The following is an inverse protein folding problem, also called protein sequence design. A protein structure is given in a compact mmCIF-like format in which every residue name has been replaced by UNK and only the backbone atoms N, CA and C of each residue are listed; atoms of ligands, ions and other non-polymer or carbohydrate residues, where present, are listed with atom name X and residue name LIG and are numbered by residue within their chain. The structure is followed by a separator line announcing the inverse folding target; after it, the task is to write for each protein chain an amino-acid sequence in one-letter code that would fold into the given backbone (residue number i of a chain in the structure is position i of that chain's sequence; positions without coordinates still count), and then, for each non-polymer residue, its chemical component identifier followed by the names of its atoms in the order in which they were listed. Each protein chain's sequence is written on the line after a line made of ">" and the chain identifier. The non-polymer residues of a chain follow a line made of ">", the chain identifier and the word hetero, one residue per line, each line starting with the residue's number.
data_IF_234510542979
#
_entry.id   IF_234510542979
#
_cell.length_a   1.000
_cell.length_b   1.000
_cell.length_c   1.000
_cell.angle_alpha   90.00
_cell.angle_beta   90.00
_cell.angle_gamma   90.00
#
_symmetry.space_group_name_H-M   'P 1'
#
loop_
_entity.id
_entity.type
_entity.pdbx_description
1 polymer ?
#
# COMPACT_ATOMS: atom_id res chain seq x y z
N UNK A 1 20.83 12.92 -22.02
CA UNK A 1 20.11 11.09 -22.16
C UNK A 1 19.10 10.83 -21.15
N UNK A 2 17.88 10.37 -21.84
CA UNK A 2 16.53 10.29 -21.43
C UNK A 2 17.31 9.29 -20.19
N UNK A 3 16.61 9.80 -18.53
CA UNK A 3 16.90 8.32 -17.67
C UNK A 3 16.16 7.46 -17.47
N UNK A 4 15.42 7.13 -18.88
CA UNK A 4 14.07 5.77 -19.30
C UNK A 4 15.29 4.89 -19.69
N UNK A 5 16.04 5.27 -20.36
CA UNK A 5 16.74 4.19 -21.39
C UNK A 5 16.29 3.59 -22.24
N UNK A 6 16.97 3.01 -23.33
CA UNK A 6 16.11 2.21 -23.96
C UNK A 6 14.76 1.06 -23.30
N UNK A 7 13.92 0.55 -24.06
CA UNK A 7 12.82 -0.10 -23.96
C UNK A 7 11.68 0.47 -22.43
N UNK A 8 12.56 1.72 -21.78
CA UNK A 8 11.54 2.44 -20.88
C UNK A 8 9.85 2.48 -21.70
N UNK A 9 8.93 2.49 -20.71
CA UNK A 9 7.94 3.29 -21.40
C UNK A 9 6.96 4.34 -20.29
N UNK A 10 6.62 5.06 -20.87
CA UNK A 10 6.26 6.20 -20.70
C UNK A 10 4.63 6.10 -20.52
N UNK A 11 3.96 6.49 -19.36
CA UNK A 11 2.31 6.33 -19.38
C UNK A 11 1.38 7.49 -18.33
N UNK A 12 0.63 8.04 -19.06
CA UNK A 12 -0.21 9.22 -18.00
C UNK A 12 0.69 10.42 -18.03
N UNK A 13 1.32 10.97 -19.71
CA UNK A 13 1.79 12.20 -19.06
C UNK A 13 0.68 13.39 -18.53
N UNK A 14 1.20 14.29 -18.03
CA UNK A 14 0.91 15.90 -17.53
C UNK A 14 1.82 16.60 -17.94
N UNK A 15 1.33 17.89 -18.17
CA UNK A 15 2.24 18.90 -18.35
C UNK A 15 1.70 19.84 -18.02
N UNK A 16 2.37 21.22 -17.03
CA UNK A 16 1.99 22.43 -16.84
C UNK A 16 3.24 23.91 -17.01
N UNK A 17 2.47 24.71 -17.14
CA UNK A 17 3.70 25.60 -17.50
C UNK A 17 3.47 26.93 -16.52
N UNK A 18 4.87 27.63 -16.29
CA UNK A 18 4.62 28.70 -15.56
C UNK A 18 4.76 30.31 -16.45
N UNK A 19 4.74 31.32 -15.58
CA UNK A 19 4.81 32.34 -16.32
C UNK A 19 5.75 32.62 -17.16
N UNK A 20 7.23 32.21 -17.20
CA UNK A 20 7.93 32.52 -18.24
C UNK A 20 7.63 31.86 -19.28
N UNK A 21 7.62 32.65 -20.38
CA UNK A 21 7.38 31.40 -21.49
C UNK A 21 8.23 30.67 -22.19
N UNK A 22 7.74 29.36 -22.60
CA UNK A 22 8.56 28.02 -22.73
C UNK A 22 9.05 27.66 -21.75
N UNK A 23 8.71 27.66 -20.81
CA UNK A 23 9.09 26.99 -19.37
C UNK A 23 7.93 25.80 -19.20
N UNK A 24 8.49 24.61 -18.71
CA UNK A 24 7.32 23.28 -18.71
C UNK A 24 8.24 22.25 -16.90
N UNK A 25 6.94 22.40 -16.73
CA UNK A 25 7.24 20.98 -15.99
C UNK A 25 6.12 19.73 -16.40
N UNK A 26 6.91 18.52 -16.75
CA UNK A 26 6.33 17.37 -16.98
C UNK A 26 6.68 16.00 -16.34
N UNK A 27 5.31 15.17 -15.96
CA UNK A 27 5.65 14.48 -15.26
C UNK A 27 4.81 12.87 -15.83
N UNK A 28 5.25 11.63 -15.46
CA UNK A 28 4.92 10.46 -16.19
C UNK A 28 5.18 9.57 -15.01
N UNK A 29 4.76 8.64 -15.29
CA UNK A 29 4.76 6.74 -14.94
C UNK A 29 5.82 6.48 -15.67
N UNK A 30 6.94 6.29 -15.10
CA UNK A 30 7.78 5.47 -15.56
C UNK A 30 8.38 3.86 -15.52
N UNK A 31 8.43 3.28 -16.38
CA UNK A 31 9.30 1.57 -15.96
C UNK A 31 10.24 1.39 -17.35
N UNK A 32 11.57 1.20 -16.29
CA UNK A 32 12.73 1.21 -17.33
C UNK A 32 13.21 -0.65 -17.16
N UNK A 33 13.96 -0.90 -18.23
CA UNK A 33 13.86 -2.04 -18.59
C UNK A 33 15.02 -2.86 -17.45
N UNK A 34 16.08 -1.72 -16.69
CA UNK A 34 16.82 -2.19 -15.83
C UNK A 34 16.17 -2.23 -14.32
N UNK A 35 14.97 -1.35 -14.29
CA UNK A 35 14.03 -1.45 -12.85
C UNK A 35 12.99 -3.11 -13.06
N UNK A 36 12.70 -3.49 -14.41
CA UNK A 36 11.42 -4.24 -14.05
C UNK A 36 12.49 -5.49 -13.91
N UNK A 37 11.50 -6.82 -13.54
CA UNK A 37 12.01 -8.19 -12.83
C UNK A 37 12.26 -8.61 -14.08
N UNK A 38 12.23 -8.36 -14.88
CA UNK A 38 12.83 -9.42 -16.15
C UNK A 38 13.72 -8.74 -17.53
N UNK A 39 14.56 -7.71 -16.61
CA UNK A 39 15.40 -6.72 -17.56
C UNK A 39 15.18 -6.30 -18.69
N UNK A 40 13.39 -6.48 -18.92
CA UNK A 40 13.20 -5.56 -20.31
C UNK A 40 12.07 -5.06 -20.33
N UNK A 41 11.55 -3.83 -19.46
CA UNK A 41 11.06 -3.17 -19.86
C UNK A 41 9.18 -3.33 -19.99
N UNK A 42 8.75 -1.79 -20.52
CA UNK A 42 7.61 -2.39 -21.01
C UNK A 42 6.15 -2.23 -20.21
N UNK A 43 4.84 -2.06 -20.45
CA UNK A 43 3.68 -2.46 -19.87
C UNK A 43 3.41 -3.51 -19.59
N UNK A 44 4.22 -4.74 -19.01
CA UNK A 44 3.89 -5.86 -18.13
C UNK A 44 3.92 -6.58 -16.67
N UNK A 45 3.55 -7.36 -16.64
CA UNK A 45 3.05 -8.13 -15.25
C UNK A 45 4.72 -8.23 -14.42
N UNK A 46 6.26 -7.86 -15.07
CA UNK A 46 6.91 -7.58 -14.50
C UNK A 46 7.88 -6.28 -14.63
N UNK A 47 6.97 -5.56 -14.74
CA UNK A 47 7.05 -4.09 -14.75
C UNK A 47 7.08 -3.14 -13.23
N UNK A 48 8.15 -2.76 -12.99
CA UNK A 48 8.26 -1.65 -11.29
C UNK A 48 8.19 -0.14 -12.09
N UNK A 49 7.41 0.53 -11.53
CA UNK A 49 7.22 1.80 -12.16
C UNK A 49 7.78 2.94 -10.92
N UNK A 50 7.48 4.35 -11.54
CA UNK A 50 8.14 5.70 -10.63
C UNK A 50 7.51 6.41 -11.48
N UNK A 51 7.47 7.49 -10.52
CA UNK A 51 7.20 8.74 -11.15
C UNK A 51 8.17 9.22 -11.65
N UNK A 52 8.43 10.23 -12.51
CA UNK A 52 9.20 10.86 -12.89
C UNK A 52 9.01 12.23 -13.35
N UNK A 53 9.99 13.18 -13.72
CA UNK A 53 9.91 14.78 -13.63
C UNK A 53 10.52 15.14 -14.44
N UNK A 54 10.15 16.47 -15.25
CA UNK A 54 11.65 17.03 -15.90
C UNK A 54 10.82 18.41 -16.30
N UNK A 55 12.05 19.20 -16.34
CA UNK A 55 11.60 20.71 -16.76
C UNK A 55 12.43 21.17 -17.64
N UNK A 56 12.12 22.04 -18.29
CA UNK A 56 12.59 22.99 -19.19
C UNK A 56 12.11 24.29 -18.92
N UNK A 57 12.93 25.32 -19.50
CA UNK A 57 13.28 26.76 -19.29
C UNK A 57 12.52 27.39 -20.96
N UNK A 58 13.46 27.17 -22.15
CA UNK A 58 13.48 26.95 -23.04
C UNK A 58 12.62 25.90 -24.42
N UNK A 59 11.20 25.43 -23.92
CA UNK A 59 10.59 24.23 -24.68
C UNK A 59 9.98 24.79 -26.10
N UNK A 60 10.70 26.30 -26.64
CA UNK A 60 9.59 26.95 -28.03
C UNK A 60 11.75 27.04 -28.49
N UNK A 61 13.11 26.70 -27.82
CA UNK A 61 13.48 26.56 -28.70
C UNK A 61 14.53 25.69 -29.87
N UNK A 62 14.94 25.86 -30.76
CA UNK A 62 15.24 24.95 -31.74
C UNK A 62 16.13 23.53 -31.06
N UNK A 63 17.04 24.19 -29.92
CA UNK A 63 17.64 22.92 -29.32
C UNK A 63 17.27 23.17 -27.52
N UNK A 64 15.73 22.74 -27.15
CA UNK A 64 15.68 22.81 -25.92
C UNK A 64 16.54 22.10 -24.86
N UNK A 65 16.62 22.76 -23.86
CA UNK A 65 17.41 21.96 -22.85
C UNK A 65 16.26 21.70 -21.54
N UNK A 66 16.59 20.07 -21.41
CA UNK A 66 15.54 19.68 -20.43
C UNK A 66 16.25 18.92 -19.27
N UNK A 67 15.75 19.12 -18.03
CA UNK A 67 16.76 18.09 -17.01
C UNK A 67 15.44 16.95 -16.81
N UNK A 68 16.31 16.04 -16.12
CA UNK A 68 15.09 15.45 -15.52
C UNK A 68 15.75 14.03 -14.33
N UNK A 69 14.42 13.81 -13.74
CA UNK A 69 14.82 13.23 -12.57
C UNK A 69 13.40 11.69 -12.08
N UNK A 70 13.92 11.18 -11.52
CA UNK A 70 12.90 10.71 -10.71
C UNK A 70 12.24 11.46 -9.73
N UNK A 71 10.87 11.73 -9.61
CA UNK A 71 10.36 12.56 -8.23
C UNK A 71 9.61 11.54 -7.44
N UNK A 72 9.26 10.13 -7.42
CA UNK A 72 9.50 9.38 -6.53
C UNK A 72 10.53 9.04 -6.00
N UNK A 73 9.90 8.77 -4.32
CA UNK A 73 11.71 8.49 -3.63
C UNK A 73 11.49 6.54 -3.94
N UNK A 74 11.05 6.10 -4.07
CA UNK A 74 10.61 4.17 -4.20
C UNK A 74 9.56 4.50 -5.36
N UNK A 75 9.58 2.87 -5.51
CA UNK A 75 8.74 2.37 -6.63
C UNK A 75 7.30 2.47 -6.19
N UNK A 76 6.49 3.04 -6.88
CA UNK A 76 5.39 3.29 -6.69
C UNK A 76 4.59 2.25 -6.89
N UNK A 77 4.31 1.32 -7.97
CA UNK A 77 3.76 0.55 -8.51
C UNK A 77 4.52 -0.56 -9.21
N UNK A 78 4.08 -1.88 -8.75
CA UNK A 78 4.51 -3.19 -9.51
C UNK A 78 3.11 -4.16 -10.44
N UNK A 79 3.72 -5.02 -11.53
CA UNK A 79 2.81 -5.07 -12.95
C UNK A 79 2.58 -4.05 -13.47
N UNK A 80 1.88 -4.64 -14.58
CA UNK A 80 1.06 -3.87 -15.50
C UNK A 80 0.28 -2.90 -15.39
N UNK A 81 -0.15 -1.50 -15.81
CA UNK A 81 -0.96 -0.54 -15.57
C UNK A 81 -2.12 -0.65 -16.52
N UNK A 82 -3.08 -0.94 -16.39
CA UNK A 82 -4.38 -0.72 -17.36
C UNK A 82 -4.16 0.45 -18.38
N UNK A 83 -4.52 0.48 -19.85
CA UNK A 83 -4.59 1.16 -20.46
C UNK A 83 -6.19 1.63 -21.46
N UNK A 84 -6.98 0.17 -20.63
CA UNK A 84 -7.79 -0.54 -21.54
C UNK A 84 -9.32 0.57 -21.39
N UNK A 85 -9.41 1.42 -20.43
CA UNK A 85 -10.42 2.17 -20.29
C UNK A 85 -11.64 1.31 -19.07
N UNK A 86 -12.50 2.20 -18.95
CA UNK A 86 -13.86 1.50 -18.55
C UNK A 86 -14.06 0.05 -19.45
N UNK A 87 -13.59 -1.22 -19.11
CA UNK A 87 -13.64 -2.43 -19.39
C UNK A 87 -15.06 -3.89 -18.61
N UNK A 88 -15.79 -4.28 -18.99
CA UNK A 88 -16.96 -5.02 -18.42
C UNK A 88 -16.25 -6.47 -18.35
N UNK A 89 -14.96 -7.21 -19.14
CA UNK A 89 -14.47 -8.68 -19.30
C UNK A 89 -13.21 -8.39 -18.28
N UNK A 90 -12.41 -9.56 -19.08
CA UNK A 90 -10.84 -9.21 -17.85
C UNK A 90 -10.53 -8.03 -17.52
N UNK A 91 -10.63 -7.94 -15.85
CA UNK A 91 -10.01 -6.51 -15.45
C UNK A 91 -8.54 -6.32 -15.71
N UNK A 92 -8.63 -5.18 -16.75
CA UNK A 92 -7.47 -5.13 -16.48
C UNK A 92 -6.37 -4.20 -15.26
N UNK A 93 -5.21 -4.34 -14.99
CA UNK A 93 -4.79 -3.97 -13.79
C UNK A 93 -5.02 -2.78 -13.06
N UNK A 94 -6.00 -2.56 -12.36
CA UNK A 94 -7.00 -0.76 -12.05
C UNK A 94 -6.23 -0.82 -10.79
N UNK A 95 -5.43 -1.19 -9.67
CA UNK A 95 -5.02 -1.87 -8.56
C UNK A 95 -4.39 0.01 -8.19
N UNK A 96 -3.47 -0.19 -9.10
CA UNK A 96 -2.38 1.69 -8.99
C UNK A 96 -3.66 2.95 -9.34
N UNK A 97 -5.19 2.31 -9.38
CA UNK A 97 -5.79 3.69 -10.04
C UNK A 97 -5.45 4.52 -10.85
N UNK A 98 -6.05 6.01 -11.66
CA UNK A 98 -5.87 6.62 -12.60
C UNK A 98 -5.33 8.16 -12.20
N UNK A 99 -5.30 8.48 -10.66
CA UNK A 99 -5.35 9.81 -10.32
C UNK A 99 -3.62 10.30 -10.68
N UNK A 100 -3.73 11.11 -11.24
CA UNK A 100 -2.54 11.60 -11.47
C UNK A 100 -2.22 13.39 -11.69
N UNK A 101 -1.95 14.23 -11.68
CA UNK A 101 -1.87 15.47 -11.94
C UNK A 101 -0.40 16.17 -11.18
N UNK A 102 0.20 17.31 -11.95
CA UNK A 102 1.43 18.21 -11.56
C UNK A 102 0.75 19.33 -11.69
N UNK A 103 0.80 20.35 -10.78
CA UNK A 103 0.45 21.95 -10.97
C UNK A 103 2.03 22.84 -10.15
N UNK A 104 1.75 23.60 -10.69
CA UNK A 104 3.32 24.87 -10.38
C UNK A 104 2.52 25.58 -9.26
N UNK A 105 3.48 25.97 -8.37
CA UNK A 105 2.96 27.05 -7.20
C UNK A 105 3.65 28.16 -7.15
N UNK A 106 3.07 28.86 -6.67
CA UNK A 106 3.42 30.25 -6.42
C UNK A 106 4.73 30.43 -6.81
N UNK A 107 5.82 29.68 -5.90
CA UNK A 107 7.70 29.69 -6.32
C UNK A 107 7.85 29.13 -7.77
N UNK A 108 6.58 28.77 -8.32
CA UNK A 108 7.06 28.11 -9.78
C UNK A 108 7.91 27.06 -9.61
N UNK A 109 7.56 26.17 -8.70
CA UNK A 109 7.97 24.62 -8.03
C UNK A 109 6.70 23.68 -8.45
N UNK A 110 7.14 22.59 -8.69
CA UNK A 110 6.28 21.53 -9.28
C UNK A 110 5.80 20.63 -7.96
N UNK A 111 4.62 20.62 -7.92
CA UNK A 111 3.70 19.77 -6.93
C UNK A 111 2.89 18.96 -7.64
N UNK A 112 3.19 17.58 -7.54
CA UNK A 112 2.66 16.05 -8.24
C UNK A 112 1.98 15.42 -7.49
N UNK A 113 0.35 15.30 -7.63
CA UNK A 113 -0.24 14.62 -6.85
C UNK A 113 -0.28 13.07 -7.69
N UNK A 114 0.18 11.92 -6.89
CA UNK A 114 -0.06 10.79 -7.96
C UNK A 114 -0.64 9.38 -7.14
N UNK A 115 -1.13 8.47 -8.11
CA UNK A 115 -1.34 7.01 -7.19
C UNK A 115 -0.15 5.89 -6.69
N UNK A 116 -0.28 6.00 -5.39
CA UNK A 116 0.76 4.89 -4.95
C UNK A 116 -0.32 3.71 -4.41
N UNK A 117 0.55 2.75 -4.96
CA UNK A 117 0.21 1.53 -4.58
C UNK A 117 0.94 0.11 -3.63
N UNK A 118 2.11 0.49 -3.57
CA UNK A 118 3.41 -0.10 -3.35
C UNK A 118 3.28 -0.81 -2.25
N UNK A 119 2.72 -0.45 -1.13
CA UNK A 119 2.40 -0.55 0.43
C UNK A 119 0.93 -1.14 0.64
N UNK A 120 0.01 -1.56 -0.34
CA UNK A 120 -1.58 -1.57 0.10
C UNK A 120 -2.22 -2.19 -0.77
N UNK A 121 -3.56 -2.29 -0.59
CA UNK A 121 -4.30 -3.51 -1.34
C UNK A 121 -4.79 -2.57 -3.17
N UNK A 122 -4.54 -1.25 -3.05
CA UNK A 122 -5.02 -0.54 -3.67
C UNK A 122 -4.12 0.74 -3.63
N UNK A 123 -4.36 1.68 -5.34
CA UNK A 123 -3.70 2.85 -4.93
C UNK A 123 -4.49 4.00 -4.14
N UNK A 124 -3.58 4.76 -3.35
CA UNK A 124 -3.85 5.87 -2.69
C UNK A 124 -3.12 7.14 -3.26
N UNK A 125 -3.62 7.92 -2.97
CA UNK A 125 -3.34 9.72 -3.79
C UNK A 125 -1.98 9.98 -2.59
N UNK A 126 -0.85 10.14 -3.23
CA UNK A 126 0.25 10.73 -2.93
C UNK A 126 0.46 11.73 -3.47
N UNK A 127 1.77 12.51 -2.79
CA UNK A 127 2.01 13.62 -3.09
C UNK A 127 2.96 14.09 -2.65
N UNK A 128 4.42 14.80 -4.11
CA UNK A 128 5.49 15.50 -3.70
C UNK A 128 5.94 16.92 -4.37
N UNK A 129 6.38 17.26 -3.66
CA UNK A 129 6.90 18.87 -3.97
C UNK A 129 8.44 18.91 -4.29
N UNK A 130 8.46 19.73 -5.37
CA UNK A 130 9.82 19.90 -5.75
C UNK A 130 10.69 21.26 -4.67
N UNK A 131 11.11 20.34 -3.65
CA UNK A 131 11.99 21.48 -3.21
C UNK A 131 13.69 22.06 -3.31
N UNK A 132 14.16 22.27 -4.43
CA UNK A 132 14.40 22.94 -5.50
C UNK A 132 14.56 22.62 -6.90
N UNK A 133 15.52 23.92 -7.59
CA UNK A 133 15.45 23.63 -8.65
C UNK A 133 15.31 25.25 -9.17
N UNK A 134 15.09 25.20 -10.56
CA UNK A 134 14.93 26.68 -11.15
C UNK A 134 13.27 26.67 -11.06
N UNK A 135 12.76 27.95 -10.72
CA UNK A 135 11.77 28.37 -10.87
C UNK A 135 10.72 28.19 -12.19
N UNK A 136 10.13 27.96 -12.67
CA UNK A 136 9.19 28.02 -13.84
C UNK A 136 8.72 29.39 -14.27
N UNK A 137 8.31 30.09 -12.86
CA UNK A 137 7.66 31.48 -13.26
C UNK A 137 9.13 32.46 -13.59
N UNK A 138 9.90 32.48 -13.09
CA UNK A 138 11.52 33.54 -13.45
C UNK A 138 12.17 32.84 -13.41
N UNK A 139 12.69 31.95 -14.08
CA UNK A 139 14.17 31.04 -14.29
C UNK A 139 14.95 31.24 -13.20
N UNK A 140 14.99 31.77 -11.72
CA UNK A 140 15.87 31.71 -10.90
C UNK A 140 15.85 30.36 -10.45
N UNK A 141 17.04 29.99 -9.55
CA UNK A 141 17.25 28.72 -8.83
C UNK A 141 16.28 29.34 -7.47
N UNK A 142 15.64 28.21 -6.89
CA UNK A 142 15.09 28.28 -5.79
C UNK A 142 15.76 26.69 -4.92
N UNK A 143 15.63 26.98 -3.58
CA UNK A 143 15.55 25.92 -2.66
C UNK A 143 15.25 25.76 -1.23
N UNK A 144 13.83 25.73 -1.38
CA UNK A 144 13.09 25.96 -0.12
C UNK A 144 13.82 24.61 1.03
N UNK A 145 13.99 25.19 1.96
CA UNK A 145 14.60 24.43 3.41
C UNK A 145 13.31 23.62 4.17
N UNK A 146 13.50 22.50 3.73
CA UNK A 146 12.97 21.92 4.89
C UNK A 146 13.59 21.22 6.06
N UNK A 147 12.69 22.40 7.11
CA UNK A 147 13.13 22.08 8.29
C UNK A 147 12.37 21.06 9.67
N UNK A 148 11.65 20.52 8.61
CA UNK A 148 10.54 19.06 9.60
C UNK A 148 11.41 17.74 9.19
N UNK A 149 12.46 17.38 10.43
CA UNK A 149 12.40 15.92 10.93
C UNK A 149 11.30 15.66 10.88
N UNK A 150 11.42 14.18 9.93
CA UNK A 150 10.09 13.61 10.31
C UNK A 150 9.82 13.13 11.42
N UNK A 151 8.57 13.15 12.19
CA UNK A 151 8.11 13.36 13.66
C UNK A 151 8.72 11.22 13.25
N UNK A 152 9.63 11.23 14.43
CA UNK A 152 10.04 9.83 14.70
C UNK A 152 8.95 9.05 15.35
N UNK A 153 7.92 8.35 14.53
CA UNK A 153 7.24 6.97 14.44
C UNK A 153 7.35 6.13 15.89
N UNK A 154 7.07 6.27 16.70
CA UNK A 154 7.16 5.40 17.77
C UNK A 154 7.32 4.06 17.70
N UNK A 155 8.37 3.55 17.97
CA UNK A 155 8.82 2.14 17.04
C UNK A 155 7.90 1.37 18.38
N UNK A 156 7.04 1.44 19.19
CA UNK A 156 6.00 0.99 19.88
C UNK A 156 4.55 0.96 19.60
N UNK A 157 4.41 2.54 18.75
CA UNK A 157 3.06 2.60 18.29
C UNK A 157 2.72 1.39 17.24
N UNK A 158 1.22 0.97 17.23
CA UNK A 158 0.94 0.28 15.94
C UNK A 158 1.35 0.54 14.64
N UNK A 159 2.12 -0.18 13.80
CA UNK A 159 2.05 0.50 12.40
C UNK A 159 1.30 0.68 11.49
N UNK A 160 0.00 0.23 11.52
CA UNK A 160 -0.96 1.02 10.84
C UNK A 160 -1.80 1.54 12.02
N UNK A 161 -2.67 2.80 11.41
CA UNK A 161 -3.51 3.89 12.16
C UNK A 161 -4.96 3.64 10.78
N UNK A 162 -5.82 3.85 11.30
CA UNK A 162 -7.24 4.02 10.40
C UNK A 162 -7.82 4.72 10.99
N UNK A 163 -9.09 5.85 10.58
CA UNK A 163 -10.25 6.49 10.53
C UNK A 163 -11.10 5.63 11.39
N UNK A 164 -11.53 6.24 12.82
CA UNK A 164 -12.84 5.84 13.18
C UNK A 164 -14.32 6.18 12.39
N UNK A 165 -14.87 4.79 11.89
CA UNK A 165 -16.25 5.22 11.74
C UNK A 165 -16.41 5.61 9.86
N UNK A 166 -15.53 5.05 9.08
CA UNK A 166 -15.05 4.75 8.03
C UNK A 166 -15.32 3.66 7.31
N UNK A 167 -15.45 2.30 8.52
CA UNK A 167 -16.26 1.25 7.58
C UNK A 167 -17.27 1.67 6.89
N UNK A 168 -17.72 0.30 5.63
CA UNK A 168 -18.75 1.07 4.21
C UNK A 168 -19.80 -0.62 5.13
N UNK A 169 -20.77 -0.06 4.66
CA UNK A 169 -22.09 -0.99 4.56
C UNK A 169 -22.20 -1.69 3.25
N UNK A 170 -22.37 -2.88 2.83
CA UNK A 170 -22.24 -3.64 1.80
C UNK A 170 -23.37 -2.84 0.86
N UNK A 171 -23.49 -2.18 0.40
CA UNK A 171 -25.15 -1.84 -0.27
C UNK A 171 -24.08 -0.89 -1.50
N UNK A 172 -25.26 -0.83 -2.73
CA UNK A 172 -25.31 0.03 -3.93
C UNK A 172 -25.59 1.17 -3.73
N UNK A 173 -25.27 2.68 -3.36
CA UNK A 173 -23.99 2.60 -3.39
C UNK A 173 -23.45 2.34 -1.60
N UNK A 174 -22.09 2.02 -1.48
CA UNK A 174 -21.74 2.29 0.22
C UNK A 174 -22.03 2.94 0.98
N UNK A 175 -22.33 2.81 1.81
CA UNK A 175 -22.69 3.44 2.79
C UNK A 175 -21.41 3.63 3.78
N UNK A 176 -21.14 4.74 4.22
CA UNK A 176 -20.46 5.04 5.90
C UNK A 176 -21.05 4.70 6.92
N UNK A 177 -20.77 4.29 8.12
CA UNK A 177 -21.28 4.16 8.93
C UNK A 177 -20.84 4.70 10.16
N UNK A 178 -21.53 5.95 10.88
CA UNK A 178 -20.83 6.71 11.58
C UNK A 178 -21.46 5.96 12.93
N UNK A 179 -20.93 5.04 13.23
CA UNK A 179 -20.91 4.37 14.35
C UNK A 179 -20.16 3.34 14.80
N UNK A 180 -19.70 3.19 15.60
CA UNK A 180 -18.80 1.86 16.30
C UNK A 180 -18.93 0.20 15.79
N UNK A 181 -18.38 -0.54 15.32
CA UNK A 181 -18.64 -1.90 14.11
C UNK A 181 -17.27 -2.34 14.53
N UNK A 182 -17.55 -3.95 14.44
CA UNK A 182 -16.92 -5.06 14.53
C UNK A 182 -15.60 -4.85 13.41
N UNK A 183 -16.39 -4.35 12.05
CA UNK A 183 -15.17 -4.48 10.86
C UNK A 183 -14.36 -2.63 11.31
N UNK A 184 -14.83 -2.04 12.15
CA UNK A 184 -13.96 -0.64 11.48
C UNK A 184 -12.69 -0.57 12.49
N UNK A 185 -11.84 -0.73 11.74
CA UNK A 185 -10.45 -0.75 12.16
C UNK A 185 -9.98 0.18 12.65
N UNK A 186 -9.10 0.26 13.57
CA UNK A 186 -8.65 1.69 14.40
C UNK A 186 -6.84 1.36 13.91
N UNK A 187 -6.72 0.49 14.23
CA UNK A 187 -5.26 0.34 14.41
C UNK A 187 -4.54 -1.41 14.31
N UNK A 188 -3.45 -1.29 13.47
CA UNK A 188 -2.80 -2.98 13.50
C UNK A 188 -1.52 -2.73 13.89
N UNK A 189 -1.15 -3.49 15.38
CA UNK A 189 0.18 -3.69 15.68
C UNK A 189 0.88 -4.71 15.25
N UNK A 190 1.92 -4.69 14.52
CA UNK A 190 2.93 -6.18 14.54
C UNK A 190 4.13 -6.39 15.62
N UNK A 191 4.36 -7.41 15.89
CA UNK A 191 5.34 -7.71 16.68
C UNK A 191 6.14 -9.08 16.56
N UNK A 192 6.77 -9.63 17.77
CA UNK A 192 7.03 -11.01 17.84
C UNK A 192 7.35 -11.58 19.29
N UNK A 193 7.38 -12.79 19.07
CA UNK A 193 7.36 -13.44 20.46
C UNK A 193 8.49 -14.54 20.46
N UNK A 194 8.86 -15.11 21.21
CA UNK A 194 9.80 -16.47 21.57
C UNK A 194 9.10 -17.00 22.26
N UNK A 195 8.61 -18.38 21.30
CA UNK A 195 7.87 -19.55 22.43
C UNK A 195 8.75 -20.60 21.87
N UNK A 196 9.15 -20.97 23.03
CA UNK A 196 9.15 -22.61 23.57
C UNK A 196 10.73 -22.61 22.00
N UNK A 197 11.42 -21.78 22.08
CA UNK A 197 12.50 -21.06 21.12
C UNK A 197 12.33 -20.99 19.50
N UNK A 198 11.09 -21.32 19.60
CA UNK A 198 10.43 -20.62 18.11
C UNK A 198 10.05 -19.40 18.05
N UNK A 199 10.36 -17.90 16.84
CA UNK A 199 9.63 -16.82 17.00
C UNK A 199 8.70 -17.31 16.22
N UNK A 200 7.33 -16.45 16.87
CA UNK A 200 6.56 -15.87 16.26
C UNK A 200 5.85 -15.07 16.03
N UNK A 201 5.60 -14.38 14.73
CA UNK A 201 4.79 -13.31 14.16
C UNK A 201 3.88 -12.66 14.84
N UNK A 202 3.70 -11.77 15.40
CA UNK A 202 1.96 -11.19 16.24
C UNK A 202 1.27 -10.13 15.48
N UNK A 203 0.66 -10.42 15.19
CA UNK A 203 -0.47 -9.32 14.80
C UNK A 203 -1.30 -8.99 15.47
N UNK A 204 -1.82 -7.96 15.50
CA UNK A 204 -2.88 -7.34 16.69
C UNK A 204 -3.73 -6.11 15.49
N UNK A 205 -5.19 -6.34 15.87
CA UNK A 205 -5.91 -5.29 14.73
C UNK A 205 -7.21 -5.21 15.95
N UNK A 206 -7.20 -3.73 15.95
CA UNK A 206 -8.10 -2.96 17.19
C UNK A 206 -9.24 -2.62 16.44
N UNK A 207 -10.75 -2.80 16.58
CA UNK A 207 -11.70 -2.25 15.84
C UNK A 207 -12.85 -1.69 16.91
N UNK A 208 -13.08 -0.59 16.24
CA UNK A 208 -13.95 0.49 16.88
C UNK A 208 -15.05 -0.30 18.27
N UNK A 209 -15.71 -1.51 17.04
CA UNK A 209 -17.36 -1.76 17.67
C UNK A 209 -16.68 -3.55 18.33
N UNK A 210 -15.64 -4.31 18.31
CA UNK A 210 -15.38 -5.38 18.69
C UNK A 210 -15.75 -6.17 20.37
N UNK A 211 -16.85 -5.49 20.33
CA UNK A 211 -17.39 -5.74 21.91
C UNK A 211 -17.87 -7.14 22.30
N UNK A 212 -18.19 -7.88 21.63
CA UNK A 212 -18.54 -8.93 21.23
C UNK A 212 -18.26 -9.94 20.14
N UNK A 213 -17.86 -11.17 20.32
CA UNK A 213 -17.39 -11.73 19.18
C UNK A 213 -18.74 -11.72 17.46
N UNK A 214 -18.85 -11.09 16.67
CA UNK A 214 -19.61 -11.60 15.65
C UNK A 214 -19.68 -12.52 14.98
N UNK A 215 -20.59 -13.30 14.53
CA UNK A 215 -20.71 -14.30 14.00
C UNK A 215 -20.23 -13.75 12.15
N UNK A 216 -19.84 -14.71 11.52
CA UNK A 216 -19.55 -14.59 10.04
C UNK A 216 -18.73 -13.52 9.74
N UNK A 217 -17.61 -13.31 10.55
CA UNK A 217 -16.50 -12.29 10.84
C UNK A 217 -15.30 -12.82 10.40
N UNK A 218 -14.30 -11.49 9.52
CA UNK A 218 -13.30 -11.40 9.51
C UNK A 218 -12.08 -10.68 9.63
N UNK A 219 -11.07 -10.80 9.61
CA UNK A 219 -10.32 -9.94 10.51
C UNK A 219 -8.74 -10.75 9.72
N UNK A 220 -8.40 -9.91 8.90
CA UNK A 220 -7.21 -10.32 7.95
C UNK A 220 -6.10 -8.90 8.29
N UNK A 221 -5.28 -9.64 8.70
CA UNK A 221 -3.63 -8.53 8.75
C UNK A 221 -2.40 -9.51 7.88
N UNK A 222 -2.10 -8.54 6.73
CA UNK A 222 -1.14 -8.92 5.98
C UNK A 222 -0.21 -8.01 6.51
N UNK A 223 1.39 -8.30 5.62
CA UNK A 223 2.65 -7.78 5.80
C UNK A 223 3.47 -9.07 4.55
N UNK A 224 4.49 -8.55 4.42
CA UNK A 224 5.27 -8.66 3.41
C UNK A 224 6.43 -9.16 3.39
N UNK A 225 7.48 -9.71 3.22
CA UNK A 225 8.94 -10.08 3.02
C UNK A 225 9.57 -10.19 2.16
N UNK A 226 11.20 -9.87 2.45
CA UNK A 226 12.01 -9.70 1.13
C UNK A 226 11.69 -9.40 -0.23
N UNK A 227 11.53 -8.19 -0.45
CA UNK A 227 10.95 -7.97 -1.47
C UNK A 227 12.08 -7.65 -2.78
N UNK A 228 12.27 -7.74 -3.83
CA UNK A 228 13.19 -7.79 -4.27
C UNK A 228 13.76 -6.11 -4.96
N UNK A 229 12.42 -5.28 -4.93
CA UNK A 229 12.44 -3.96 -5.09
C UNK A 229 12.26 -2.98 -3.39
N UNK A 230 12.92 -2.35 -2.88
CA UNK A 230 12.48 -1.35 -1.69
C UNK A 230 11.53 -1.33 -1.92
N UNK A 231 10.63 -1.44 -0.76
CA UNK A 231 9.46 -0.88 -0.52
C UNK A 231 8.21 -1.62 -1.32
N UNK A 232 8.29 -2.41 -2.09
CA UNK A 232 7.78 -3.06 -3.49
C UNK A 232 6.67 -3.86 -2.67
N UNK A 233 5.43 -4.27 -2.63
CA UNK A 233 4.92 -5.04 -1.88
C UNK A 233 4.51 -6.26 -2.55
N UNK A 234 4.41 -5.92 -3.77
CA UNK A 234 4.24 -6.75 -5.08
C UNK A 234 5.34 -7.53 -5.97
N UNK A 235 6.26 -7.12 -5.03
CA UNK A 235 7.91 -8.00 -5.39
C UNK A 235 8.48 -8.89 -4.51
N UNK A 236 7.19 -8.76 -3.32
CA UNK A 236 7.74 -10.10 -1.40
C UNK A 236 7.05 -11.20 -1.56
N UNK A 237 7.76 -11.76 -0.72
CA UNK A 237 6.42 -13.42 -0.19
C UNK A 237 5.56 -12.15 0.64
N UNK A 238 4.23 -12.35 -0.01
CA UNK A 238 3.29 -11.98 1.22
C UNK A 238 2.16 -12.67 1.68
N UNK A 239 2.23 -12.43 3.08
CA UNK A 239 1.79 -13.05 4.00
C UNK A 239 -0.02 -12.07 4.25
N UNK A 240 -0.65 -13.71 4.72
CA UNK A 240 -1.60 -13.15 6.08
C UNK A 240 -1.74 -14.08 7.46
N UNK A 241 -2.04 -13.40 8.85
CA UNK A 241 -2.66 -14.09 9.55
C UNK A 241 -4.05 -13.49 9.45
N UNK A 242 -5.07 -14.32 10.29
CA UNK A 242 -6.62 -14.24 9.87
C UNK A 242 -7.60 -14.91 11.13
N UNK A 243 -8.36 -14.35 12.01
CA UNK A 243 -9.28 -14.59 12.37
C UNK A 243 -11.04 -14.51 11.81
N UNK A 244 -11.24 -15.79 11.97
CA UNK A 244 -13.08 -16.07 10.86
C UNK A 244 -13.56 -16.48 12.10
N UNK A 245 -15.09 -15.60 11.87
CA UNK A 245 -16.23 -16.80 12.74
C UNK A 245 -16.70 -17.33 12.23
N UNK A 246 -17.43 -18.62 12.70
CA UNK A 246 -18.86 -19.42 11.91
C UNK A 246 -19.52 -18.89 11.65
N UNK A 247 -21.03 -18.92 11.31
CA UNK A 247 -22.62 -18.56 11.46
C UNK A 247 -22.88 -18.23 12.94
N UNK A 248 -22.25 -19.36 14.22
CA UNK A 248 -22.43 -19.34 15.64
C UNK A 248 -21.87 -18.22 16.07
N UNK A 249 -20.81 -17.89 15.53
CA UNK A 249 -18.93 -17.16 16.30
C UNK A 249 -18.22 -17.70 17.09
N UNK A 250 -18.51 -19.03 16.31
CA UNK A 250 -17.29 -19.36 17.02
C UNK A 250 -15.67 -19.41 16.07
N UNK A 251 -15.01 -18.64 16.58
CA UNK A 251 -13.62 -18.26 16.17
C UNK A 251 -12.62 -19.36 15.42
N UNK A 252 -11.80 -19.03 14.44
CA UNK A 252 -10.52 -20.17 14.02
C UNK A 252 -10.04 -19.13 13.32
N UNK A 253 -8.53 -19.71 13.45
CA UNK A 253 -7.26 -18.62 13.20
C UNK A 253 -6.60 -19.41 12.37
N UNK A 254 -6.43 -19.04 11.03
CA UNK A 254 -5.51 -18.96 10.38
C UNK A 254 -4.35 -18.80 9.78
N UNK A 255 -3.47 -19.06 8.55
CA UNK A 255 -2.53 -17.97 8.20
C UNK A 255 -2.19 -18.60 7.17
N UNK A 256 -1.96 -17.47 6.13
CA UNK A 256 -1.62 -17.86 4.48
C UNK A 256 -0.64 -16.91 3.71
N UNK A 257 -1.22 -17.21 2.54
CA UNK A 257 0.17 -16.37 1.20
C UNK A 257 -1.02 -15.58 0.74
N UNK A 258 -0.83 -14.25 0.16
CA UNK A 258 -1.28 -13.91 -0.57
C UNK A 258 0.08 -13.44 -1.94
N UNK A 259 -1.18 -13.22 -2.61
CA UNK A 259 -0.26 -12.98 -4.31
C UNK A 259 -1.06 -11.86 -5.25
N UNK A 260 -0.80 -10.54 -5.39
CA UNK A 260 -1.26 -9.70 -6.75
C UNK A 260 -1.45 -10.69 -8.15
N UNK A 261 -2.77 -10.66 -8.38
CA UNK A 261 -2.88 -10.90 -9.83
C UNK A 261 -2.41 -9.99 -10.70
N UNK A 262 -2.56 -10.58 -12.03
CA UNK A 262 -2.02 -9.62 -13.55
C UNK A 262 -3.20 -8.45 -13.21
N UNK A 263 -4.55 -8.94 -13.12
CA UNK A 263 -5.92 -7.96 -12.69
C UNK A 263 -5.58 -6.83 -11.91
N UNK A 264 -3.87 -6.91 -11.05
CA UNK A 264 -4.72 -6.53 -9.59
C UNK A 264 -5.20 -6.69 -8.53
N UNK A 265 -6.09 -8.01 -8.30
CA UNK A 265 -7.14 -8.27 -7.24
C UNK A 265 -5.54 -8.95 -6.87
N UNK A 266 -6.03 -9.68 -5.07
CA UNK A 266 -5.03 -10.61 -4.63
C UNK A 266 -5.66 -11.79 -4.09
N UNK A 267 -5.38 -12.46 -4.45
CA UNK A 267 -5.20 -13.99 -3.99
C UNK A 267 -5.06 -14.52 -2.77
N UNK A 268 -5.81 -14.93 -1.92
CA UNK A 268 -5.69 -15.29 -0.47
C UNK A 268 -5.59 -16.66 -0.53
N UNK A 269 -4.88 -17.41 -0.09
CA UNK A 269 -5.06 -18.77 -0.11
C UNK A 269 -4.08 -19.12 1.38
N UNK A 270 -5.10 -19.86 2.37
CA UNK A 270 -4.85 -20.49 3.65
C UNK A 270 -4.11 -21.19 3.69
N UNK A 271 -3.08 -21.44 4.34
CA UNK A 271 -2.33 -22.79 3.82
C UNK A 271 -2.28 -23.51 5.64
N UNK A 272 -3.01 -22.74 6.83
CA UNK A 272 -3.05 -24.17 7.86
C UNK A 272 -3.66 -23.27 8.49
N UNK A 273 -3.68 -23.86 10.40
CA UNK A 273 -3.99 -22.70 11.58
C UNK A 273 -2.52 -22.64 11.72
N UNK A 274 -3.29 -21.30 12.24
CA UNK A 274 -2.22 -20.04 12.98
C UNK A 274 -1.77 -20.84 14.27
N UNK A 275 -0.71 -20.35 14.94
CA UNK A 275 -0.05 -20.94 16.31
C UNK A 275 -1.01 -20.53 17.76
N UNK A 276 -1.18 -19.14 17.92
CA UNK A 276 -2.21 -19.09 18.21
C UNK A 276 -3.76 -18.00 17.95
N UNK A 277 -4.69 -17.50 18.67
CA UNK A 277 -4.76 -16.67 18.57
C UNK A 277 -6.17 -15.99 19.32
N UNK A 278 -6.73 -14.93 19.73
CA UNK A 278 -7.67 -14.83 20.77
C UNK A 278 -8.20 -13.63 20.46
N UNK A 279 -9.60 -13.02 20.80
CA UNK A 279 -10.09 -11.73 20.97
C UNK A 279 -10.66 -11.53 21.87
N UNK A 280 -9.58 -10.14 22.46
CA UNK A 280 -9.97 -9.40 23.82
C UNK A 280 -10.79 -8.41 23.76
N UNK A 281 -12.29 -8.91 24.15
CA UNK A 281 -13.42 -7.92 24.01
C UNK A 281 -13.37 -6.90 24.77
N UNK A 282 -12.21 -6.54 26.17
CA UNK A 282 -12.12 -5.32 26.99
C UNK A 282 -11.27 -4.12 25.89
N UNK A 283 -9.99 -4.87 25.17
CA UNK A 283 -9.31 -3.98 24.22
C UNK A 283 -10.10 -4.06 23.25
N UNK A 284 -11.18 -4.50 22.99
CA UNK A 284 -12.00 -4.53 21.30
C UNK A 284 -11.03 -5.28 20.42
N UNK A 285 -10.06 -5.79 20.81
CA UNK A 285 -8.81 -6.04 19.44
C UNK A 285 -8.79 -8.09 19.27
N UNK A 286 -8.40 -8.36 18.14
CA UNK A 286 -8.16 -9.45 17.73
C UNK A 286 -6.59 -9.53 17.78
N UNK A 287 -6.17 -10.65 18.30
CA UNK A 287 -4.20 -10.99 17.88
C UNK A 287 -4.30 -12.24 17.55
N UNK A 288 -3.54 -12.69 16.03
CA UNK A 288 -2.83 -13.75 15.62
C UNK A 288 -1.71 -14.14 15.64
N UNK A 289 -1.14 -15.30 15.81
CA UNK A 289 0.09 -15.45 15.73
C UNK A 289 0.56 -16.43 14.92
N UNK A 290 1.77 -16.19 13.98
CA UNK A 290 2.26 -17.69 13.44
C UNK A 290 3.38 -17.80 13.41
N UNK A 291 4.14 -19.29 13.59
CA UNK A 291 4.98 -19.28 13.40
C UNK A 291 6.36 -18.99 12.31
N UNK A 292 7.59 -18.51 12.18
CA UNK A 292 7.94 -17.96 11.15
C UNK A 292 8.63 -19.35 10.18
N UNK A 293 8.99 -20.27 11.13
CA UNK A 293 9.06 -21.81 10.59
C UNK A 293 8.09 -22.17 9.71
N UNK A 294 6.99 -22.11 9.79
CA UNK A 294 5.70 -22.52 8.49
C UNK A 294 6.06 -21.41 7.54
N UNK A 295 6.60 -19.97 7.70
CA UNK A 295 6.37 -19.32 6.60
C UNK A 295 7.69 -19.58 5.76
N UNK A 296 8.92 -19.66 6.58
CA UNK A 296 9.82 -20.37 5.85
C UNK A 296 10.11 -21.17 5.19
N UNK A 297 8.88 -22.62 5.51
CA UNK A 297 8.46 -23.75 4.64
C UNK A 297 8.19 -23.05 3.13
N UNK A 298 7.22 -22.63 2.97
CA UNK A 298 6.99 -21.80 1.68
C UNK A 298 7.40 -20.59 1.47
N UNK A 299 8.51 -20.22 1.66
CA UNK A 299 9.08 -18.21 1.16
C UNK A 299 9.74 -18.93 -0.15
N UNK A 300 9.36 -17.90 -0.80
CA UNK A 300 10.26 -18.24 -2.27
C UNK A 300 11.41 -16.71 -2.75
N UNK A 301 11.40 -15.60 -1.84
CA UNK A 301 12.05 -14.47 -1.96
C UNK A 301 13.14 -14.46 -0.72
N UNK A 302 13.13 -15.26 0.54
CA UNK A 302 13.76 -15.29 1.23
C UNK A 302 13.76 -15.54 2.51
N UNK A 303 14.31 -16.28 3.36
CA UNK A 303 13.90 -16.52 4.96
C UNK A 303 13.70 -15.31 5.48
N UNK A 304 12.63 -15.63 6.66
CA UNK A 304 12.66 -14.68 7.60
C UNK A 304 13.34 -14.99 8.98
N UNK A 305 14.18 -13.98 8.80
CA UNK A 305 15.36 -14.69 10.72
C UNK A 305 14.91 -12.90 11.25
N UNK A 306 16.08 -13.05 12.09
CA UNK A 306 16.34 -11.62 13.13
C UNK A 306 16.88 -10.79 11.84
N UNK A 307 16.21 -9.31 12.26
CA UNK A 307 16.75 -8.42 11.36
C UNK A 307 15.84 -8.38 10.25
N UNK A 308 14.79 -9.24 9.46
CA UNK A 308 14.03 -9.39 8.90
C UNK A 308 12.79 -7.77 8.85
N UNK A 309 12.79 -7.00 7.88
CA UNK A 309 11.73 -5.93 7.87
C UNK A 309 10.58 -6.49 6.75
N UNK A 310 9.77 -6.48 7.91
CA UNK A 310 7.99 -6.84 7.39
C UNK A 310 7.44 -5.39 6.58
N UNK A 311 7.26 -5.16 5.95
CA UNK A 311 6.30 -4.28 4.64
C UNK A 311 4.91 -4.79 4.49
N UNK A 312 4.51 -4.14 3.76
CA UNK A 312 2.78 -4.42 3.15
C UNK A 312 2.01 -4.00 4.69
N UNK A 313 2.12 -3.44 5.88
CA UNK A 313 1.30 -3.85 7.02
C UNK A 313 0.46 -3.27 6.71
N UNK A 314 -1.07 -3.91 6.13
CA UNK A 314 -2.54 -3.34 5.95
C UNK A 314 -3.00 -4.42 6.84
N UNK A 315 -4.45 -4.23 6.89
CA UNK A 315 -5.50 -5.19 7.56
C UNK A 315 -6.80 -4.88 6.72
N UNK A 316 -7.41 -5.90 6.70
CA UNK A 316 -9.27 -5.82 5.98
C UNK A 316 -9.87 -6.41 7.01
N UNK A 317 -11.26 -6.09 7.48
CA UNK A 317 -12.05 -6.64 8.22
C UNK A 317 -13.85 -6.41 7.65
N UNK A 318 -14.74 -7.49 8.02
CA UNK A 318 -15.96 -7.49 7.62
C UNK A 318 -16.59 -8.65 9.02
N UNK A 319 -18.07 -7.93 8.89
CA UNK A 319 -18.84 -8.92 9.75
C UNK A 319 -20.14 -8.81 8.88
N UNK A 320 -20.69 -9.39 9.57
CA UNK A 320 -22.04 -9.47 9.38
C UNK A 320 -22.97 -8.92 10.24
N UNK A 321 -23.91 -7.88 9.38
CA UNK A 321 -24.77 -6.92 10.30
C UNK A 321 -26.44 -7.69 10.73
N UNK A 322 -26.65 -7.63 12.19
CA UNK A 322 -27.83 -8.01 12.38
C UNK A 322 -28.94 -7.02 11.89
N UNK A 323 -29.75 -7.88 10.96
CA UNK A 323 -30.74 -6.80 10.61
C UNK A 323 -32.31 -7.14 11.73
N UNK A 324 -33.31 -6.24 11.48
CA UNK A 324 -33.48 -6.18 12.20
C UNK A 324 -35.29 -7.22 12.21
N UNK A 325 -34.85 -8.41 11.65
CA UNK A 325 -35.81 -9.28 11.34
C UNK A 325 -35.04 -10.91 11.65
N UNK A 326 -33.86 -10.53 12.29
CA UNK A 326 -32.96 -12.04 12.52
C UNK A 326 -32.41 -13.18 11.53
N UNK A 327 -32.44 -12.00 10.19
CA UNK A 327 -31.41 -12.74 9.05
C UNK A 327 -30.29 -11.95 9.29
N UNK A 328 -29.02 -12.19 8.93
CA UNK A 328 -27.74 -11.98 8.78
C UNK A 328 -27.63 -11.45 7.26
N UNK A 329 -27.81 -10.37 6.87
CA UNK A 329 -27.84 -9.50 5.43
C UNK A 329 -27.16 -8.75 5.50
N UNK A 330 -26.04 -8.31 4.18
CA UNK A 330 -25.69 -6.71 4.13
C UNK A 330 -24.60 -6.30 5.35
N UNK A 331 -23.13 -6.92 4.96
CA UNK A 331 -22.19 -7.00 6.04
C UNK A 331 -21.46 -5.91 5.94
N UNK A 332 -20.65 -5.15 6.74
CA UNK A 332 -19.74 -4.12 6.64
C UNK A 332 -18.52 -4.25 6.58
N UNK A 333 -17.49 -3.60 6.14
CA UNK A 333 -16.26 -4.02 5.24
C UNK A 333 -15.50 -2.78 5.54
N UNK A 334 -14.07 -2.99 6.22
CA UNK A 334 -13.23 -1.95 6.29
C UNK A 334 -11.96 -2.33 5.64
N UNK A 335 -11.14 -1.63 5.21
CA UNK A 335 -9.98 -2.05 4.68
C UNK A 335 -9.09 -0.77 4.96
N UNK A 336 -7.36 -0.84 6.08
CA UNK A 336 -6.83 0.19 6.47
C UNK A 336 -6.01 0.42 5.02
N UNK A 337 -5.50 1.53 5.01
CA UNK A 337 -4.06 2.24 4.35
C UNK A 337 -3.00 1.22 4.75
N UNK A 338 -1.59 0.86 4.13
CA UNK A 338 -0.36 0.85 4.22
C UNK A 338 0.33 1.51 5.49
N UNK A 339 0.72 0.56 6.62
CA UNK A 339 1.29 1.65 7.69
C UNK A 339 3.11 1.88 7.49
N UNK A 340 3.65 2.06 8.69
CA UNK A 340 4.86 1.47 8.53
C UNK A 340 5.37 0.53 8.41
N UNK A 341 6.66 -0.02 8.49
CA UNK A 341 7.54 -1.51 9.12
C UNK A 341 7.60 -1.49 10.12
N UNK A 342 7.69 -3.10 10.11
CA UNK A 342 8.11 -3.97 11.84
C UNK A 342 9.83 -4.75 10.98
N UNK A 343 10.67 -4.25 12.41
CA UNK A 343 11.49 -5.50 12.00
C UNK A 343 11.39 -6.58 13.09
N UNK A 344 11.95 -7.85 12.46
CA UNK A 344 11.89 -8.71 13.67
C UNK A 344 13.60 -8.45 14.73
N UNK A 345 13.52 -8.59 15.78
CA UNK A 345 14.47 -9.03 16.27
C UNK A 345 14.60 -8.18 17.90
N UNK A 346 13.21 -8.03 18.29
CA UNK A 346 13.28 -7.03 19.85
C UNK A 346 12.15 -8.66 20.09
N UNK A 347 11.93 -9.69 19.95
CA UNK A 347 11.14 -10.35 20.47
C UNK A 347 10.74 -10.63 22.03
N UNK A 348 9.30 -10.72 22.29
CA UNK A 348 8.54 -10.72 23.64
C UNK A 348 9.29 -12.42 23.92
N UNK A 349 9.51 -12.13 25.55
CA UNK A 349 9.24 -13.81 25.91
C UNK A 349 8.50 -14.44 26.01
#
# INVERSE_FOLDING_TARGET
>A
MSDMGPNGVALFPWIETGERPGSLAIVWYGATAADSEDGKGGNTDNANWKLYFAETLNATSSAPTIFQSAASDHFIHGSNISLAGFTTGTSPNRNLADFFQVAVDPQGLAFVAFADDSNDFAGHSAATHQTGGISLNTGKSIRVKGANTPTPVATKAPQVFDFRHDARAISPPPVLLDADSPADILTVGYGCQIVNGATWITATMAASGLNVVPPAGLWRMNFASNPTKPGLVDRSDQWFVQAQTDATGVPSFSWGVAARNSDGSITNTVQGPADAGNFDLNSRSVTVKVDVSKLNAVQTRGTLETGTVLIGLRASASAARATAAGTASVGFSDSTRGGGTFTMGSCQP
#
